data_IF_410804996253
#
_entry.id   IF_410804996253
#
_cell.length_a   1.000
_cell.length_b   1.000
_cell.length_c   1.000
_cell.angle_alpha   90.00
_cell.angle_beta   90.00
_cell.angle_gamma   90.00
#
_symmetry.space_group_name_H-M   'P 1'
#
loop_
_entity.id
_entity.type
_entity.pdbx_description
1 polymer ?
#
# COMPACT_ATOMS: atom_id res chain seq x y z
N UNK A 1 0.36 16.70 -2.04
CA UNK A 1 1.49 16.72 -1.14
C UNK A 1 0.94 16.19 0.26
N UNK A 2 0.53 16.86 0.98
CA UNK A 2 0.24 16.06 2.56
C UNK A 2 -0.37 15.01 2.19
N UNK A 3 -1.63 14.90 1.80
CA UNK A 3 -1.99 13.15 1.61
C UNK A 3 -1.46 12.41 1.16
N UNK A 4 -0.68 12.49 -0.08
CA UNK A 4 0.74 11.29 -0.42
C UNK A 4 1.74 11.31 0.76
N UNK A 5 2.23 12.25 1.64
CA UNK A 5 2.70 11.86 2.54
C UNK A 5 2.24 10.95 3.72
N UNK A 6 0.49 11.18 4.54
CA UNK A 6 -0.23 10.78 5.10
C UNK A 6 -0.80 9.12 4.68
N UNK A 7 -0.33 9.14 2.98
CA UNK A 7 -0.82 7.76 2.96
C UNK A 7 0.22 7.13 2.52
N UNK A 8 1.53 7.65 2.36
CA UNK A 8 2.74 6.37 2.32
C UNK A 8 3.54 6.06 3.61
N UNK A 9 2.80 7.40 4.53
CA UNK A 9 3.52 6.62 6.31
C UNK A 9 2.55 5.99 6.64
N UNK A 10 0.85 6.23 6.57
CA UNK A 10 0.17 4.76 6.54
C UNK A 10 0.17 3.72 5.86
N UNK A 11 1.17 3.38 4.91
CA UNK A 11 1.37 2.18 4.12
C UNK A 11 2.65 1.63 5.23
N UNK A 12 3.98 2.63 5.57
CA UNK A 12 4.75 2.12 5.98
C UNK A 12 4.76 2.30 7.45
N UNK A 13 3.61 1.88 7.96
CA UNK A 13 3.34 1.80 9.66
C UNK A 13 3.13 -0.14 9.64
N UNK A 14 2.86 -0.46 8.66
CA UNK A 14 2.29 -1.95 8.59
C UNK A 14 3.95 -2.26 7.59
N UNK A 15 4.34 -1.90 6.28
CA UNK A 15 5.40 -2.29 5.55
C UNK A 15 6.36 -3.02 5.94
N UNK A 16 7.06 -2.76 7.28
CA UNK A 16 8.66 -3.20 7.52
C UNK A 16 7.85 -4.64 7.93
N UNK A 17 6.96 -5.27 8.48
CA UNK A 17 6.53 -5.88 9.18
C UNK A 17 5.87 -6.65 8.62
N UNK A 18 5.95 -6.86 6.87
CA UNK A 18 4.37 -7.45 6.34
C UNK A 18 5.79 -9.07 6.06
N UNK A 19 6.87 -9.12 5.59
CA UNK A 19 7.39 -10.03 5.60
C UNK A 19 8.24 -11.00 6.99
N UNK A 20 8.32 -10.36 7.99
CA UNK A 20 8.39 -10.92 9.43
C UNK A 20 6.86 -11.98 9.43
N UNK A 21 5.99 -11.02 9.57
CA UNK A 21 4.70 -11.45 10.04
C UNK A 21 4.61 -12.90 8.95
N UNK A 22 4.52 -12.37 7.67
CA UNK A 22 4.43 -13.89 7.04
C UNK A 22 5.40 -14.97 7.42
N UNK A 23 6.34 -15.17 7.54
CA UNK A 23 7.35 -16.12 8.15
C UNK A 23 7.13 -16.82 9.25
N UNK A 24 6.87 -15.68 10.39
CA UNK A 24 7.13 -15.66 11.72
C UNK A 24 5.71 -16.41 12.24
N UNK A 25 4.20 -15.55 11.49
CA UNK A 25 2.95 -16.25 12.08
C UNK A 25 2.37 -16.67 10.74
N UNK A 26 2.25 -16.12 9.50
CA UNK A 26 1.90 -17.09 8.80
C UNK A 26 2.59 -18.73 8.27
N UNK A 27 3.89 -18.56 8.56
CA UNK A 27 4.67 -19.85 8.63
C UNK A 27 5.45 -20.06 7.14
N UNK A 28 5.51 -18.97 6.21
CA UNK A 28 5.99 -19.57 5.04
C UNK A 28 7.19 -19.23 4.80
N UNK A 29 7.82 -20.16 4.45
CA UNK A 29 9.70 -19.89 4.39
C UNK A 29 10.07 -18.60 3.31
N UNK A 30 11.31 -18.51 3.01
CA UNK A 30 11.86 -17.45 2.46
C UNK A 30 11.55 -17.90 0.98
N UNK A 31 11.43 -18.68 0.42
CA UNK A 31 11.28 -19.75 -0.87
C UNK A 31 10.02 -18.94 -1.09
N UNK A 32 8.67 -18.77 -0.42
CA UNK A 32 7.52 -19.03 -0.80
C UNK A 32 7.70 -17.21 -0.42
N UNK A 33 7.88 -16.47 0.35
CA UNK A 33 7.91 -15.00 0.27
C UNK A 33 7.98 -14.54 -1.35
N UNK A 34 9.58 -15.49 -1.75
CA UNK A 34 9.90 -14.89 -2.99
C UNK A 34 9.04 -15.07 -4.02
N UNK A 35 8.23 -16.28 -4.24
CA UNK A 35 6.66 -17.21 -4.98
C UNK A 35 5.81 -15.83 -4.66
N UNK A 36 5.97 -15.43 -3.36
CA UNK A 36 4.26 -14.48 -3.29
C UNK A 36 5.07 -13.01 -3.66
N UNK A 37 6.08 -12.84 -4.21
CA UNK A 37 6.24 -11.53 -4.46
C UNK A 37 6.54 -11.35 -6.00
N UNK A 38 7.20 -12.71 -7.02
CA UNK A 38 6.95 -13.23 -7.98
C UNK A 38 4.98 -13.22 -8.75
N UNK A 39 4.46 -13.64 -7.97
CA UNK A 39 3.21 -13.60 -8.01
C UNK A 39 2.72 -12.52 -8.14
N UNK A 40 2.47 -11.20 -7.22
CA UNK A 40 2.36 -10.18 -7.50
C UNK A 40 3.29 -9.36 -8.47
N UNK A 41 4.32 -9.50 -8.73
CA UNK A 41 4.97 -8.36 -9.68
C UNK A 41 4.40 -8.71 -10.94
N UNK A 42 4.47 -10.28 -11.20
CA UNK A 42 3.82 -10.55 -12.63
C UNK A 42 2.24 -10.30 -12.49
N UNK A 43 1.48 -10.27 -11.50
CA UNK A 43 -0.11 -10.68 -11.70
C UNK A 43 -0.48 -8.63 -12.05
N UNK A 44 1.03 -7.97 -11.94
CA UNK A 44 0.76 -6.82 -11.71
C UNK A 44 0.92 -6.11 -13.42
N UNK A 45 1.61 -6.78 -13.91
CA UNK A 45 1.87 -6.92 -15.64
C UNK A 45 0.09 -6.74 -16.48
N UNK A 46 -0.83 -7.58 -15.78
CA UNK A 46 -2.03 -8.06 -16.24
C UNK A 46 -2.98 -7.30 -15.67
N UNK A 47 -2.98 -6.50 -14.33
CA UNK A 47 -3.50 -5.48 -13.89
C UNK A 47 -3.39 -4.06 -14.37
N UNK A 48 -2.08 -3.87 -14.57
CA UNK A 48 -1.98 -2.24 -15.32
C UNK A 48 -2.54 -2.05 -16.55
N UNK A 49 -2.92 -2.78 -17.13
CA UNK A 49 -3.89 -2.62 -18.80
C UNK A 49 -5.08 -2.27 -17.97
N UNK A 50 -5.63 -3.11 -17.19
CA UNK A 50 -7.32 -2.61 -16.59
C UNK A 50 -7.58 -1.57 -16.03
N UNK A 51 -6.46 -1.08 -15.29
CA UNK A 51 -6.38 0.18 -14.88
C UNK A 51 -6.44 1.56 -15.94
N UNK A 52 -5.42 1.19 -16.76
CA UNK A 52 -5.23 2.24 -18.04
C UNK A 52 -6.45 2.68 -18.31
N UNK A 53 -6.78 1.56 -19.27
CA UNK A 53 -8.64 1.46 -19.59
C UNK A 53 -9.52 1.91 -18.95
N UNK A 54 -9.51 1.83 -17.42
CA UNK A 54 -10.25 2.64 -16.63
C UNK A 54 -10.20 4.00 -16.51
N UNK A 55 -8.81 4.00 -16.65
CA UNK A 55 -8.48 6.34 -16.53
C UNK A 55 -9.18 6.51 -17.82
N UNK A 56 -8.37 6.06 -18.98
CA UNK A 56 -9.12 6.69 -20.28
C UNK A 56 -10.84 6.85 -20.58
N UNK A 57 -11.46 5.73 -19.71
CA UNK A 57 -12.89 5.68 -19.95
C UNK A 57 -13.62 6.74 -18.96
N UNK A 58 -13.04 6.56 -17.77
CA UNK A 58 -13.92 6.92 -16.01
C UNK A 58 -13.26 8.22 -15.70
N UNK A 59 -11.87 8.69 -16.44
CA UNK A 59 -11.10 9.47 -15.55
C UNK A 59 -9.69 8.70 -14.13
N UNK A 60 -8.70 9.29 -14.14
CA UNK A 60 -8.47 9.16 -12.78
C UNK A 60 -8.07 9.06 -11.41
N UNK A 61 -9.40 9.57 -11.17
CA UNK A 61 -10.25 10.24 -9.63
C UNK A 61 -10.89 8.49 -9.24
N UNK A 62 -11.61 7.93 -10.57
CA UNK A 62 -12.15 6.10 -9.82
C UNK A 62 -10.67 5.45 -9.73
N UNK A 63 -9.75 5.45 -10.82
CA UNK A 63 -8.35 4.77 -10.50
C UNK A 63 -8.10 4.76 -9.12
N UNK A 64 -7.28 5.99 -8.69
CA UNK A 64 -7.12 6.88 -7.50
C UNK A 64 -8.01 5.17 -6.18
N UNK A 65 -9.73 6.19 -6.07
CA UNK A 65 -10.53 5.48 -5.28
C UNK A 65 -10.60 3.80 -5.61
N UNK A 66 -10.55 3.20 -6.34
CA UNK A 66 -10.36 2.20 -6.37
C UNK A 66 -8.93 1.63 -6.24
N UNK A 67 -8.20 1.81 -6.67
CA UNK A 67 -6.63 1.24 -6.07
C UNK A 67 -6.60 1.47 -4.72
N UNK A 68 -6.94 2.40 -4.20
CA UNK A 68 -6.52 3.12 -2.81
C UNK A 68 -7.13 2.47 -2.06
N UNK A 69 -8.48 1.91 -2.25
CA UNK A 69 -8.82 0.78 -1.47
C UNK A 69 -8.71 -0.58 -1.34
N UNK A 70 -8.36 -1.03 -2.18
CA UNK A 70 -7.99 -2.47 -2.62
C UNK A 70 -6.58 -1.96 -1.77
N UNK A 71 -6.02 -1.21 -1.96
CA UNK A 71 -4.54 -1.04 -1.11
C UNK A 71 -4.83 -0.89 0.70
N UNK A 72 -5.58 -0.19 0.76
CA UNK A 72 -6.19 -0.58 2.12
C UNK A 72 -7.04 -1.28 2.97
N UNK A 73 -6.97 -2.13 2.00
CA UNK A 73 -8.09 -3.51 2.91
C UNK A 73 -7.26 -4.86 2.55
N UNK A 74 -5.84 -4.39 1.49
CA UNK A 74 -5.20 -5.80 1.58
C UNK A 74 -4.57 -6.08 3.07
N UNK A 75 -3.97 -5.59 3.77
CA UNK A 75 -3.76 -5.70 5.03
C UNK A 75 -4.22 -6.82 5.86
N UNK A 76 -5.79 -6.59 5.87
CA UNK A 76 -6.62 -7.56 6.33
C UNK A 76 -6.61 -9.17 5.75
N UNK A 77 -6.00 -9.09 4.29
CA UNK A 77 -5.85 -10.47 3.80
C UNK A 77 -4.40 -10.60 4.80
N UNK A 78 -3.62 -10.15 4.89
CA UNK A 78 -2.26 -10.53 5.77
C UNK A 78 -2.66 -10.80 6.92
N UNK A 79 -3.75 -10.06 7.99
CA UNK A 79 -3.65 -10.49 9.16
C UNK A 79 -4.86 -11.77 9.28
N UNK A 80 -5.53 -11.79 8.42
CA UNK A 80 -6.55 -13.35 8.11
C UNK A 80 -5.62 -14.54 7.80
N UNK A 81 -4.50 -14.67 7.63
CA UNK A 81 -3.29 -15.63 7.30
C UNK A 81 -2.54 -16.10 8.95
N UNK A 82 -2.43 -17.48 8.94
CA UNK A 82 -1.53 -18.08 10.09
C UNK A 82 -1.32 -19.16 9.24
N UNK A 83 -0.03 -20.16 10.05
CA UNK A 83 0.35 -21.02 9.33
C UNK A 83 -0.52 -22.44 9.36
N UNK A 84 -1.88 -22.57 9.70
CA UNK A 84 -2.95 -23.37 9.37
C UNK A 84 -3.52 -22.88 8.32
N UNK A 85 -3.49 -21.64 8.46
CA UNK A 85 -4.48 -20.75 7.52
C UNK A 85 -3.64 -19.73 6.62
N UNK A 86 -2.75 -20.24 5.18
CA UNK A 86 -1.74 -19.64 4.62
C UNK A 86 -2.54 -18.52 3.56
N UNK A 87 -3.72 -19.30 3.36
CA UNK A 87 -4.37 -18.67 2.18
C UNK A 87 -4.73 -17.54 1.64
N UNK A 88 -5.37 -16.91 2.43
CA UNK A 88 -5.25 -15.33 2.90
C UNK A 88 -4.00 -14.70 2.24
N UNK A 89 -2.99 -14.82 2.69
CA UNK A 89 -1.82 -14.20 2.32
C UNK A 89 -1.33 -14.23 0.61
N UNK A 90 -1.55 -15.47 0.36
CA UNK A 90 -1.41 -15.71 -1.28
C UNK A 90 -2.24 -15.13 -1.78
N UNK A 91 -3.63 -14.58 -1.54
CA UNK A 91 -4.25 -14.10 -1.82
C UNK A 91 -4.23 -12.37 -1.92
N UNK A 92 -3.46 -12.20 -1.16
CA UNK A 92 -3.12 -10.87 -0.71
C UNK A 92 -1.77 -10.68 -1.89
N UNK A 93 -1.05 -11.83 -2.49
CA UNK A 93 -0.11 -10.89 -3.98
C UNK A 93 -1.00 -10.21 -4.71
N UNK A 94 -2.15 -11.10 -4.96
CA UNK A 94 -3.28 -10.80 -6.15
C UNK A 94 -3.89 -9.19 -5.72
N UNK A 95 -3.80 -8.50 -4.32
CA UNK A 95 -4.83 -7.97 -4.11
C UNK A 95 -3.63 -7.05 -4.04
N UNK A 96 -2.15 -6.93 -3.73
CA UNK A 96 -1.18 -6.24 -3.68
C UNK A 96 -0.48 -5.38 -5.47
N UNK A 97 -0.76 -6.45 -6.23
CA UNK A 97 -0.16 -6.48 -7.69
C UNK A 97 -1.78 -5.37 -8.23
N UNK A 98 -2.87 -5.41 -7.79
CA UNK A 98 -3.98 -4.82 -8.47
C UNK A 98 -4.02 -3.68 -7.74
N UNK A 99 -3.45 -3.56 -6.36
CA UNK A 99 -3.45 -2.21 -5.49
C UNK A 99 -2.71 -1.02 -6.34
N UNK A 100 -1.22 -1.83 -6.41
CA UNK A 100 -0.16 -0.97 -7.11
C UNK A 100 0.27 -0.89 -7.97
N UNK A 101 -0.28 -1.79 -9.55
CA UNK A 101 -0.43 -1.15 -10.68
C UNK A 101 -1.30 -0.07 -11.39
N UNK A 102 -2.44 -0.24 -10.25
CA UNK A 102 -3.02 1.66 -10.11
C UNK A 102 -2.81 2.61 -9.69
N UNK A 103 -2.17 2.39 -8.27
CA UNK A 103 -2.55 3.53 -7.18
C UNK A 103 -1.18 4.36 -7.64
N UNK A 104 0.27 3.96 -7.67
CA UNK A 104 1.06 4.48 -8.32
C UNK A 104 1.11 5.52 -8.90
N UNK A 105 0.63 5.39 -10.49
CA UNK A 105 0.32 6.39 -11.89
C UNK A 105 -0.65 7.34 -11.58
N UNK A 106 -1.76 6.31 -10.53
CA UNK A 106 -2.71 7.64 -10.34
C UNK A 106 -2.48 8.68 -9.18
N UNK A 107 -1.59 8.21 -8.53
CA UNK A 107 -1.04 9.40 -7.03
C UNK A 107 -0.12 10.29 -7.91
N UNK A 108 0.62 9.82 -8.71
CA UNK A 108 1.73 11.21 -9.53
C UNK A 108 0.76 11.98 -10.19
N UNK A 109 0.11 11.36 -10.98
CA UNK A 109 -0.73 12.04 -12.13
C UNK A 109 -1.83 13.09 -11.00
N UNK A 110 -2.20 12.71 -9.97
CA UNK A 110 -3.22 13.59 -9.14
C UNK A 110 -2.04 14.71 -8.33
N UNK A 111 -0.76 14.54 -8.47
CA UNK A 111 -0.08 15.56 -7.88
C UNK A 111 0.33 16.33 -9.01
N UNK A 112 0.68 15.60 -10.43
CA UNK A 112 1.25 16.62 -11.36
C UNK A 112 -0.23 17.11 -12.18
N UNK A 113 -1.20 17.10 -11.92
CA UNK A 113 -2.66 17.53 -12.16
C UNK A 113 -3.14 19.36 -11.44
N UNK A 114 -2.30 19.52 -10.47
CA UNK A 114 -2.57 20.60 -9.52
C UNK A 114 -1.07 21.57 -10.39
N UNK A 115 0.23 20.89 -10.59
CA UNK A 115 1.29 21.40 -10.69
C UNK A 115 1.21 22.42 -12.03
N UNK A 116 1.44 23.46 -11.53
CA UNK A 116 1.76 24.60 -13.30
C UNK A 116 2.61 23.91 -14.04
N UNK A 117 2.46 24.18 -15.82
CA UNK A 117 3.40 23.45 -16.59
C UNK A 117 5.09 23.52 -16.40
N UNK A 118 5.54 24.26 -16.08
CA UNK A 118 6.94 25.31 -15.99
C UNK A 118 7.58 24.56 -14.48
N UNK A 119 6.51 24.29 -13.53
CA UNK A 119 6.88 23.88 -12.27
C UNK A 119 6.79 22.37 -11.51
N UNK A 120 6.35 21.37 -13.05
CA UNK A 120 6.41 20.31 -12.56
C UNK A 120 7.17 19.38 -12.29
N UNK A 121 8.77 19.83 -12.67
CA UNK A 121 9.56 18.96 -12.48
C UNK A 121 9.71 19.08 -10.51
N UNK A 122 9.68 20.38 -9.72
CA UNK A 122 9.64 20.80 -8.90
C UNK A 122 8.87 20.21 -7.95
N UNK A 123 7.14 19.58 -8.44
CA UNK A 123 6.47 19.20 -7.95
C UNK A 123 6.24 17.59 -7.70
N UNK A 124 7.04 16.82 -8.86
CA UNK A 124 7.95 15.47 -8.90
C UNK A 124 8.86 15.28 -7.44
N UNK A 125 9.70 16.17 -7.45
CA UNK A 125 10.41 16.26 -6.29
C UNK A 125 10.30 16.84 -5.25
N UNK A 126 9.49 17.44 -4.73
CA UNK A 126 8.18 17.67 -3.37
C UNK A 126 7.49 16.18 -3.39
N UNK A 127 6.74 15.23 -4.69
CA UNK A 127 6.42 14.32 -4.40
C UNK A 127 7.06 13.36 -3.88
N UNK A 128 8.15 12.97 -4.45
CA UNK A 128 8.90 11.95 -3.70
C UNK A 128 9.92 12.40 -2.13
N UNK A 129 9.87 13.30 -2.15
CA UNK A 129 10.16 13.95 -0.83
C UNK A 129 9.16 13.85 0.35
N UNK A 130 7.75 14.17 -0.10
CA UNK A 130 6.52 13.54 0.62
C UNK A 130 6.22 11.85 0.53
N UNK A 131 6.98 11.43 0.08
CA UNK A 131 6.93 10.07 0.40
C UNK A 131 8.21 9.47 0.88
N UNK A 132 9.21 9.89 1.09
CA UNK A 132 10.03 9.68 2.09
C UNK A 132 10.02 10.30 3.14
N UNK A 133 9.60 11.53 2.98
CA UNK A 133 9.12 11.73 4.93
C UNK A 133 7.88 11.29 5.16
N UNK A 134 7.04 10.94 4.34
CA UNK A 134 5.79 9.72 4.96
C UNK A 134 6.51 8.26 5.00
N UNK A 135 7.45 7.63 4.81
CA UNK A 135 7.77 6.65 5.14
C UNK A 135 8.92 6.70 6.47
N UNK A 136 9.55 7.64 6.53
CA UNK A 136 10.17 8.26 7.69
C UNK A 136 9.45 7.61 8.88
N UNK A 137 8.62 8.59 8.82
CA UNK A 137 7.18 9.04 9.87
C UNK A 137 6.82 7.76 9.78
N UNK A 138 6.41 7.25 9.14
CA UNK A 138 5.43 6.26 9.15
C UNK A 138 6.01 4.36 9.94
N UNK A 139 7.44 4.23 9.56
CA UNK A 139 8.19 3.37 10.01
C UNK A 139 8.69 3.96 11.21
N UNK A 140 8.79 4.82 11.61
CA UNK A 140 9.28 5.10 13.47
C UNK A 140 7.85 5.21 14.17
N UNK A 141 6.59 5.41 13.56
CA UNK A 141 5.74 5.17 14.48
C UNK A 141 5.28 3.62 14.44
N UNK A 142 5.72 2.47 13.67
CA UNK A 142 5.83 1.53 13.13
C UNK A 142 6.45 0.67 14.90
N UNK A 143 7.69 0.80 14.83
CA UNK A 143 7.97 0.47 15.61
C UNK A 143 7.62 1.19 17.17
N UNK A 144 7.23 2.25 17.46
CA UNK A 144 6.94 2.69 18.79
C UNK A 144 5.46 1.85 18.78
N UNK A 145 4.55 1.34 17.62
CA UNK A 145 3.26 0.53 18.01
C UNK A 145 3.95 -0.72 18.51
N UNK A 146 4.89 -1.38 17.76
CA UNK A 146 5.22 -2.97 17.84
C UNK A 146 5.96 -2.94 19.45
N UNK A 147 6.41 -1.50 19.68
CA UNK A 147 6.70 -2.58 20.81
C UNK A 147 5.84 -2.02 22.22
N UNK A 148 4.74 -1.53 22.02
CA UNK A 148 3.72 -2.07 23.26
C UNK A 148 3.30 -3.60 23.10
N UNK A 149 3.82 -4.18 22.35
CA UNK A 149 3.63 -5.82 22.58
C UNK A 149 2.11 -6.27 22.45
N UNK A 150 0.88 -4.95 22.19
CA UNK A 150 -0.44 -5.53 21.71
C UNK A 150 -0.81 -6.44 20.67
N UNK A 151 -1.37 -7.75 20.87
CA UNK A 151 -1.99 -8.57 19.70
C UNK A 151 -1.39 -9.59 20.15
N UNK A 152 -1.62 -10.75 19.03
CA UNK A 152 -1.42 -12.52 18.82
C UNK A 152 0.37 -11.72 18.77
N UNK A 153 1.21 -11.19 18.26
CA UNK A 153 2.35 -11.02 18.13
C UNK A 153 2.65 -9.69 17.63
N UNK A 154 4.21 -9.16 17.80
CA UNK A 154 4.28 -7.55 17.94
C UNK A 154 3.86 -6.56 16.11
N UNK A 155 3.80 -7.55 15.18
CA UNK A 155 3.29 -7.26 13.94
C UNK A 155 1.97 -7.12 14.15
N UNK A 156 0.76 -7.44 14.38
CA UNK A 156 -0.69 -7.28 14.00
C UNK A 156 -1.17 -6.24 14.66
N UNK A 157 -0.68 -5.68 15.52
CA UNK A 157 -0.79 -3.88 15.66
C UNK A 157 -0.42 -3.11 14.87
N UNK A 158 0.96 -2.70 14.47
CA UNK A 158 1.21 -2.30 13.41
C UNK A 158 0.60 -2.57 12.13
N UNK A 159 0.37 -3.46 12.17
CA UNK A 159 -0.44 -4.08 10.48
C UNK A 159 -1.69 -3.40 10.21
N UNK A 160 -2.64 -4.07 11.67
CA UNK A 160 -3.94 -3.30 11.48
C UNK A 160 -4.32 -1.63 11.98
N UNK A 161 -3.06 -1.15 12.64
CA UNK A 161 -2.97 0.36 12.14
C UNK A 161 -2.90 0.81 10.85
N UNK A 162 -1.73 0.30 10.18
CA UNK A 162 -1.60 0.62 8.64
C UNK A 162 -3.05 0.15 8.10
N UNK A 163 -4.07 -0.68 8.10
CA UNK A 163 -4.73 -0.79 7.78
C UNK A 163 -6.03 0.08 7.87
N UNK A 164 -6.26 0.17 9.18
CA UNK A 164 -7.06 1.58 9.81
C UNK A 164 -6.85 3.54 8.62
N UNK A 165 -4.90 3.26 9.22
CA UNK A 165 -5.21 4.79 8.91
C UNK A 165 -4.71 4.72 6.96
N UNK A 166 -4.73 3.76 6.15
CA UNK A 166 -5.06 3.39 4.67
C UNK A 166 -6.34 3.91 4.77
N UNK A 167 -7.17 3.24 5.07
CA UNK A 167 -8.59 3.31 5.23
C UNK A 167 -9.05 4.80 4.90
N UNK A 168 -8.31 5.53 5.89
CA UNK A 168 -9.12 6.79 6.56
C UNK A 168 -8.48 7.75 5.19
N UNK A 169 -6.80 7.34 4.74
CA UNK A 169 -6.27 8.40 3.95
C UNK A 169 -7.22 7.91 2.49
N UNK A 170 -7.46 6.43 2.08
CA UNK A 170 -8.17 6.29 1.28
C UNK A 170 -9.33 6.95 0.85
N UNK A 171 -10.30 7.33 1.97
CA UNK A 171 -11.70 8.13 1.87
C UNK A 171 -11.56 9.56 1.90
N UNK A 172 -10.13 10.09 1.49
CA UNK A 172 -9.27 11.29 1.70
C UNK A 172 -9.09 11.55 0.11
N UNK A 173 -8.71 10.37 -0.64
CA UNK A 173 -7.94 10.37 -1.78
C UNK A 173 -9.30 10.47 -2.82
N UNK A 174 -10.35 9.69 -2.20
CA UNK A 174 -11.46 9.39 -2.76
C UNK A 174 -12.18 10.63 -3.21
N UNK A 175 -12.00 12.01 -2.46
CA UNK A 175 -12.32 13.05 -2.81
C UNK A 175 -11.71 14.33 -3.49
N UNK A 176 -10.80 14.04 -3.92
CA UNK A 176 -10.01 14.17 -5.35
C UNK A 176 -10.66 14.28 -6.26
#
# INVERSE_FOLDING_TARGET
LGLVLLWYGAVMVGGPFVVPYFVRVGGFSMTEVGLWTVISATSGLLFGPLWGRLADQKGHGIVLRGASLVAALMPGLWLLGSEGFPWPIWLSALADALAWSGLGTALVNAALAQAPREARNGYLALFWLALGLGGIAGSLLAAKVAGLGWGPSPYHLPILLSLCLRLLAALRLGRL
#
